data_IF_663727514265
#
_entry.id   IF_663727514265
#
_cell.length_a   1.000
_cell.length_b   1.000
_cell.length_c   1.000
_cell.angle_alpha   90.00
_cell.angle_beta   90.00
_cell.angle_gamma   90.00
#
_symmetry.space_group_name_H-M   'P 1'
#
loop_
_entity.id
_entity.type
_entity.pdbx_description
1 polymer ?
#
# COMPACT_ATOMS: atom_id res chain seq x y z
N UNK A 1 31.46 -12.79 -66.09
CA UNK A 1 30.56 -12.42 -65.59
C UNK A 1 31.14 -13.33 -64.66
N UNK A 2 31.12 -13.17 -63.30
CA UNK A 2 31.04 -13.84 -62.04
C UNK A 2 29.87 -12.64 -61.23
N UNK A 3 28.63 -13.63 -60.82
CA UNK A 3 28.28 -13.61 -59.65
C UNK A 3 28.66 -13.74 -58.18
N UNK A 4 28.54 -12.93 -57.44
CA UNK A 4 28.93 -13.46 -55.90
C UNK A 4 27.17 -13.64 -55.34
N UNK A 5 27.32 -14.54 -54.56
CA UNK A 5 25.95 -14.50 -53.97
C UNK A 5 26.80 -14.34 -52.68
N UNK A 6 25.85 -13.55 -51.76
CA UNK A 6 26.59 -13.09 -50.25
C UNK A 6 25.31 -13.94 -49.55
N UNK A 7 25.40 -14.43 -48.76
CA UNK A 7 25.14 -15.33 -47.41
C UNK A 7 24.57 -14.77 -46.66
N UNK A 8 24.01 -14.38 -46.31
CA UNK A 8 23.52 -13.70 -44.91
C UNK A 8 23.09 -14.74 -44.05
N UNK A 9 24.18 -14.63 -43.18
CA UNK A 9 24.09 -15.33 -41.87
C UNK A 9 23.07 -14.74 -40.88
N UNK A 10 21.97 -15.18 -40.47
CA UNK A 10 21.14 -15.31 -39.20
C UNK A 10 21.37 -15.29 -37.99
N UNK A 11 21.94 -14.99 -37.32
CA UNK A 11 22.30 -14.65 -35.97
C UNK A 11 21.07 -15.12 -35.02
N UNK A 12 20.73 -16.16 -34.91
CA UNK A 12 19.53 -16.30 -34.15
C UNK A 12 20.14 -16.67 -32.67
N UNK A 13 20.02 -15.65 -31.39
CA UNK A 13 20.07 -15.60 -30.72
C UNK A 13 19.19 -16.17 -29.18
N UNK A 14 19.15 -17.16 -29.14
CA UNK A 14 18.19 -18.03 -28.02
C UNK A 14 19.03 -17.70 -26.86
N UNK A 15 17.99 -16.65 -26.08
CA UNK A 15 17.98 -16.04 -24.73
C UNK A 15 17.17 -17.28 -24.26
N UNK A 16 18.06 -18.31 -24.02
CA UNK A 16 17.42 -18.88 -22.99
C UNK A 16 17.89 -18.88 -21.38
N UNK A 17 17.00 -18.17 -20.91
CA UNK A 17 16.61 -17.87 -19.16
C UNK A 17 16.42 -19.24 -18.72
N UNK A 18 17.78 -19.49 -18.08
CA UNK A 18 17.58 -20.22 -16.96
C UNK A 18 17.33 -20.28 -15.70
N UNK A 19 15.93 -20.80 -16.08
CA UNK A 19 15.03 -20.72 -14.18
C UNK A 19 15.82 -21.63 -13.66
N UNK A 20 16.60 -21.07 -12.64
CA UNK A 20 17.44 -21.66 -11.70
C UNK A 20 16.69 -22.58 -11.04
N UNK A 21 16.43 -24.19 -11.15
CA UNK A 21 15.73 -24.83 -10.73
C UNK A 21 16.10 -24.91 -8.72
N UNK A 22 14.95 -24.42 -7.93
CA UNK A 22 15.15 -24.33 -6.63
C UNK A 22 15.20 -25.84 -5.97
N UNK A 23 15.75 -26.01 -5.16
CA UNK A 23 16.85 -27.44 -4.45
C UNK A 23 15.12 -28.05 -4.13
N UNK A 24 15.19 -29.13 -4.61
CA UNK A 24 14.20 -30.10 -4.09
C UNK A 24 14.00 -30.27 -2.57
N UNK A 25 12.81 -29.75 -1.80
CA UNK A 25 12.09 -29.23 -0.63
C UNK A 25 12.64 -27.89 -0.12
N UNK A 26 12.88 -26.83 -0.65
CA UNK A 26 13.28 -25.71 -0.13
C UNK A 26 11.63 -25.03 0.07
N UNK A 27 11.43 -24.52 1.59
CA UNK A 27 9.77 -23.82 1.46
C UNK A 27 9.75 -22.76 1.47
N UNK A 28 9.07 -21.91 0.82
CA UNK A 28 8.91 -20.71 0.40
C UNK A 28 8.54 -19.80 2.02
N UNK A 29 9.13 -19.06 2.99
CA UNK A 29 8.68 -18.15 3.42
C UNK A 29 8.37 -16.88 3.46
N UNK A 30 7.67 -16.37 4.50
CA UNK A 30 7.80 -14.75 4.48
C UNK A 30 8.94 -14.12 4.67
N UNK A 31 9.95 -14.97 5.68
CA UNK A 31 11.40 -14.15 5.88
C UNK A 31 12.21 -13.89 4.17
N UNK A 32 12.04 -14.71 3.25
CA UNK A 32 12.63 -14.82 2.11
C UNK A 32 12.18 -13.25 1.48
N UNK A 33 11.26 -12.98 1.46
CA UNK A 33 11.07 -11.65 1.09
C UNK A 33 11.63 -9.91 2.19
N UNK A 34 11.86 -10.44 3.31
CA UNK A 34 12.22 -9.67 4.39
C UNK A 34 13.30 -8.30 4.07
N UNK A 35 14.25 -8.76 3.55
CA UNK A 35 15.65 -8.22 3.31
C UNK A 35 15.10 -6.85 1.67
N UNK A 36 13.65 -6.92 1.23
CA UNK A 36 13.00 -5.98 0.05
C UNK A 36 12.42 -4.85 1.43
N UNK A 37 12.36 -4.90 2.47
CA UNK A 37 12.04 -3.81 3.81
C UNK A 37 12.91 -3.27 4.69
N UNK A 38 14.09 -2.71 3.52
CA UNK A 38 15.55 -2.06 4.17
C UNK A 38 15.11 -0.74 4.36
N UNK A 39 15.77 -0.02 5.77
CA UNK A 39 15.58 1.47 5.89
C UNK A 39 15.84 2.20 4.67
N UNK A 40 16.93 2.17 3.64
CA UNK A 40 16.97 2.97 2.65
C UNK A 40 16.31 2.97 1.50
N UNK A 41 15.64 1.94 1.30
CA UNK A 41 14.59 1.72 0.04
C UNK A 41 13.84 2.86 0.91
N UNK A 42 13.13 2.56 2.36
CA UNK A 42 11.89 2.91 2.69
C UNK A 42 12.14 4.51 2.38
N UNK A 43 13.36 5.07 2.91
CA UNK A 43 13.94 6.00 3.14
C UNK A 43 13.56 7.21 1.35
N UNK A 44 14.39 6.65 0.45
CA UNK A 44 13.89 6.72 -1.05
C UNK A 44 12.67 6.90 -1.21
N UNK A 45 12.09 5.90 -0.93
CA UNK A 45 10.50 6.46 -1.41
C UNK A 45 10.19 7.94 -1.04
N UNK A 46 10.20 7.37 0.30
CA UNK A 46 9.50 8.81 1.21
C UNK A 46 9.75 9.96 0.78
N UNK A 47 11.44 10.15 0.71
CA UNK A 47 11.91 10.92 0.26
C UNK A 47 11.27 11.95 -1.47
N UNK A 48 11.42 10.41 -2.42
CA UNK A 48 10.43 10.83 -3.41
C UNK A 48 8.92 11.38 -3.72
N UNK A 49 8.45 10.86 -2.59
CA UNK A 49 7.22 11.53 -2.40
C UNK A 49 6.74 12.84 -1.88
N UNK A 50 7.88 13.10 -0.97
CA UNK A 50 8.30 14.56 -0.41
C UNK A 50 8.80 15.33 -1.11
N UNK A 51 9.44 15.06 -2.13
CA UNK A 51 10.43 16.26 -3.12
C UNK A 51 9.25 17.10 -3.71
N UNK A 52 10.33 18.63 -4.42
CA UNK A 52 9.49 19.06 -4.72
C UNK A 52 8.73 18.94 -5.69
N UNK A 53 9.25 17.98 -6.84
CA UNK A 53 8.43 17.68 -7.60
C UNK A 53 6.49 17.00 -7.51
N UNK A 54 6.74 17.05 -6.21
CA UNK A 54 5.49 16.48 -6.06
C UNK A 54 4.83 17.59 -5.60
N UNK A 55 4.86 18.58 -4.76
CA UNK A 55 4.58 19.55 -4.59
C UNK A 55 3.30 19.57 -3.65
N UNK A 56 3.83 18.64 -2.62
CA UNK A 56 2.99 18.19 -1.70
C UNK A 56 1.45 17.13 -2.15
N UNK A 57 1.66 17.06 -3.11
CA UNK A 57 0.41 16.00 -3.98
C UNK A 57 -1.04 16.40 -3.64
N UNK A 58 -1.09 17.37 -3.90
CA UNK A 58 -2.52 17.88 -3.84
C UNK A 58 -2.85 16.80 -4.66
N UNK A 59 -4.96 16.68 -4.85
CA UNK A 59 -5.48 16.40 -6.03
C UNK A 59 -5.57 17.43 -6.82
N UNK A 60 -5.08 17.12 -8.13
CA UNK A 60 -5.22 17.11 -9.46
C UNK A 60 -4.17 18.21 -9.71
N UNK A 61 -3.07 18.39 -9.20
CA UNK A 61 -1.78 18.91 -9.43
C UNK A 61 -1.26 18.23 -10.02
N UNK A 62 -0.03 19.05 -10.56
CA UNK A 62 1.08 18.41 -11.55
C UNK A 62 2.09 17.64 -10.98
N UNK A 63 1.44 17.98 -9.32
CA UNK A 63 2.60 17.06 -8.44
C UNK A 63 1.92 15.72 -8.38
N UNK A 64 0.45 15.46 -7.62
CA UNK A 64 -0.13 14.27 -7.93
C UNK A 64 -0.28 13.80 -9.24
N UNK A 65 0.26 14.17 -10.30
CA UNK A 65 0.36 13.53 -11.39
C UNK A 65 1.38 12.40 -11.25
N UNK A 66 2.41 13.36 -10.73
CA UNK A 66 3.87 13.07 -10.94
C UNK A 66 3.59 11.73 -9.97
N UNK A 67 3.31 11.47 -8.73
CA UNK A 67 3.34 10.88 -7.68
C UNK A 67 2.08 10.08 -8.09
N UNK A 68 1.54 9.74 -8.44
CA UNK A 68 0.36 8.81 -9.17
C UNK A 68 1.26 7.81 -10.17
N UNK A 69 2.00 8.73 -11.29
CA UNK A 69 2.55 7.86 -12.45
C UNK A 69 3.69 7.13 -11.75
N UNK A 70 4.44 7.40 -10.94
CA UNK A 70 5.74 7.11 -10.18
C UNK A 70 5.11 5.83 -9.65
N UNK A 71 3.79 5.84 -8.78
CA UNK A 71 3.12 4.68 -8.36
C UNK A 71 2.48 3.19 -9.48
N UNK A 72 2.11 3.92 -10.35
CA UNK A 72 2.29 3.17 -11.32
C UNK A 72 2.89 2.40 -12.01
N UNK A 73 4.35 2.72 -12.31
CA UNK A 73 4.96 2.50 -12.68
C UNK A 73 5.88 1.40 -12.05
N UNK A 74 5.63 1.57 -10.53
CA UNK A 74 6.57 0.74 -9.49
C UNK A 74 5.47 -0.27 -9.64
N UNK A 75 4.16 -0.59 -9.64
CA UNK A 75 2.95 -1.93 -9.52
C UNK A 75 3.39 -2.39 -10.89
N UNK A 76 3.49 -2.00 -12.00
CA UNK A 76 4.10 -2.42 -13.30
C UNK A 76 5.37 -3.12 -12.97
N UNK A 77 6.44 -2.66 -12.32
CA UNK A 77 7.16 -3.26 -12.23
C UNK A 77 7.51 -4.48 -11.32
N UNK A 78 6.51 -4.48 -10.40
CA UNK A 78 6.20 -5.40 -9.44
C UNK A 78 5.40 -6.32 -9.73
N UNK A 79 4.66 -6.47 -11.27
CA UNK A 79 4.27 -8.13 -11.66
C UNK A 79 2.72 -7.48 -11.48
N UNK A 80 2.15 -6.70 -11.03
CA UNK A 80 0.59 -6.54 -10.62
C UNK A 80 -0.11 -5.73 -11.65
N UNK A 81 -1.17 -6.57 -12.09
CA UNK A 81 -2.36 -6.25 -13.24
C UNK A 81 -2.88 -4.70 -13.12
N UNK A 82 -2.82 -4.27 -14.07
CA UNK A 82 -4.30 -3.04 -14.46
C UNK A 82 -5.64 -3.73 -14.33
N UNK A 83 -6.82 -3.23 -14.17
CA UNK A 83 -8.15 -3.59 -14.68
C UNK A 83 -8.45 -2.52 -15.59
N UNK A 84 -8.86 -3.20 -16.78
CA UNK A 84 -9.44 -2.82 -18.04
C UNK A 84 -8.02 -1.94 -18.52
N UNK A 85 -6.58 -2.48 -18.78
CA UNK A 85 -5.81 -2.14 -18.73
C UNK A 85 -5.25 -0.70 -18.77
N UNK A 86 -5.85 -0.16 -17.94
CA UNK A 86 -5.26 1.00 -16.80
C UNK A 86 -5.21 0.44 -15.30
N UNK A 87 -3.91 1.31 -14.56
CA UNK A 87 -3.72 1.22 -13.39
C UNK A 87 -4.62 2.56 -12.85
N UNK A 88 -5.07 3.86 -13.69
CA UNK A 88 -5.72 4.75 -12.97
C UNK A 88 -6.50 4.81 -13.13
N UNK A 89 -7.99 4.80 -12.26
CA UNK A 89 -9.37 5.23 -11.93
C UNK A 89 -9.47 6.53 -11.56
N UNK A 90 -9.93 7.02 -12.22
CA UNK A 90 -10.24 8.44 -12.90
C UNK A 90 -11.54 8.96 -12.10
N UNK A 91 -11.59 10.03 -11.23
CA UNK A 91 -12.82 10.68 -10.35
C UNK A 91 -12.69 11.89 -10.10
N UNK A 92 -13.76 12.92 -9.94
CA UNK A 92 -13.31 13.96 -9.28
C UNK A 92 -13.70 14.20 -8.04
N UNK A 93 -12.74 14.68 -7.17
CA UNK A 93 -13.12 15.14 -6.28
C UNK A 93 -14.40 15.87 -5.67
N UNK A 94 -14.86 16.40 -4.00
CA UNK A 94 -15.60 16.86 -3.67
C UNK A 94 -15.63 18.39 -4.09
N UNK A 95 -14.37 18.45 -4.23
CA UNK A 95 -14.15 20.52 -4.93
C UNK A 95 -14.14 20.24 -6.04
N UNK A 96 -14.09 19.57 -6.92
CA UNK A 96 -14.12 19.17 -8.44
C UNK A 96 -12.80 18.89 -8.94
N UNK A 97 -11.57 18.92 -8.21
CA UNK A 97 -10.40 18.82 -8.62
C UNK A 97 -10.41 17.17 -9.51
N UNK A 98 -10.05 17.17 -10.59
CA UNK A 98 -9.72 15.56 -11.55
C UNK A 98 -8.08 14.65 -10.79
N UNK A 99 -8.60 13.59 -10.34
CA UNK A 99 -8.46 12.70 -9.10
C UNK A 99 -8.18 11.34 -9.85
N UNK A 100 -7.36 10.79 -9.37
CA UNK A 100 -7.08 8.95 -10.00
C UNK A 100 -6.51 8.23 -8.85
N UNK A 101 -7.08 7.18 -8.64
CA UNK A 101 -6.55 5.95 -7.64
C UNK A 101 -5.38 5.33 -8.42
N UNK A 102 -4.85 5.11 -8.22
CA UNK A 102 -4.54 3.62 -8.58
C UNK A 102 -4.23 2.23 -8.08
N UNK A 103 -4.61 1.72 -8.88
CA UNK A 103 -5.34 -0.20 -8.38
C UNK A 103 -4.31 -0.83 -9.37
N UNK A 104 -3.49 -1.71 -8.73
CA UNK A 104 -2.93 -3.51 -9.42
C UNK A 104 -3.82 -4.56 -8.69
N UNK A 105 -3.51 -5.45 -9.27
CA UNK A 105 -3.64 -6.73 -8.81
C UNK A 105 -2.75 -7.37 -8.95
N UNK A 106 -2.60 -8.19 -7.60
CA UNK A 106 -1.30 -9.47 -7.14
C UNK A 106 -2.63 -10.60 -7.59
N UNK A 107 -2.55 -11.28 -8.17
CA UNK A 107 -3.22 -12.55 -8.67
C UNK A 107 -3.01 -13.72 -7.42
N UNK A 108 -4.33 -14.08 -7.06
CA UNK A 108 -4.26 -15.21 -6.40
C UNK A 108 -4.58 -16.33 -7.03
N UNK A 109 -5.21 -17.81 -5.77
CA UNK A 109 -5.47 -19.19 -6.58
C UNK A 109 -7.28 -19.06 -7.09
N UNK A 110 -7.62 -18.31 -5.77
CA UNK A 110 -8.85 -18.46 -5.31
C UNK A 110 -9.61 -17.02 -6.13
N UNK A 111 -10.89 -16.88 -5.61
CA UNK A 111 -12.15 -15.91 -6.13
C UNK A 111 -12.65 -15.17 -4.53
N UNK A 112 -12.09 -15.41 -3.96
CA UNK A 112 -11.61 -14.17 -2.34
C UNK A 112 -10.54 -12.69 -2.56
N UNK A 113 -10.80 -11.77 -2.41
CA UNK A 113 -9.95 -10.63 -1.99
C UNK A 113 -9.55 -9.81 -1.04
N UNK A 114 -8.55 -9.80 -0.68
CA UNK A 114 -7.84 -8.98 0.38
C UNK A 114 -7.84 -7.43 -0.35
N UNK A 115 -8.03 -6.08 -0.03
CA UNK A 115 -7.94 -5.12 -0.58
C UNK A 115 -6.71 -3.94 0.64
N UNK A 116 -5.43 -3.68 -0.05
CA UNK A 116 -4.29 -3.07 0.69
C UNK A 116 -4.68 -1.60 0.36
N UNK A 117 -4.87 -0.66 0.83
CA UNK A 117 -4.52 0.90 0.26
C UNK A 117 -4.18 1.57 1.49
N UNK A 118 -3.21 2.53 1.02
CA UNK A 118 -2.87 4.37 1.33
C UNK A 118 -3.05 5.08 0.70
N UNK A 119 -3.09 6.26 1.27
CA UNK A 119 -3.84 7.27 0.60
C UNK A 119 -2.28 8.15 0.26
N UNK A 120 -2.39 8.88 -1.12
CA UNK A 120 -1.39 9.19 -1.39
C UNK A 120 -1.34 11.16 -1.10
N UNK A 121 -2.28 11.42 -1.35
CA UNK A 121 -2.44 12.69 -1.65
C UNK A 121 -2.00 13.00 0.38
N UNK A 122 -1.96 14.48 -0.28
CA UNK A 122 -1.74 15.37 0.90
C UNK A 122 -2.46 17.00 0.42
N UNK A 123 -1.95 17.42 1.67
CA UNK A 123 -2.16 19.55 1.62
C UNK A 123 -1.93 19.74 0.38
N UNK A 124 -0.56 19.91 0.23
CA UNK A 124 0.37 20.31 -0.97
C UNK A 124 0.92 21.64 -0.84
N UNK A 125 0.31 22.49 -1.56
CA UNK A 125 1.20 24.04 -1.56
C UNK A 125 0.18 25.33 -1.48
N UNK A 126 0.22 25.78 -0.15
CA UNK A 126 -0.70 26.65 0.49
C UNK A 126 0.23 28.05 0.54
N UNK A 127 -0.18 28.92 -0.15
CA UNK A 127 0.13 30.43 -0.16
C UNK A 127 1.79 30.28 -0.46
N UNK A 128 2.24 29.50 -1.26
CA UNK A 128 3.08 29.46 -1.52
C UNK A 128 4.53 28.67 -0.66
N UNK A 129 3.96 27.90 0.24
CA UNK A 129 4.50 27.06 1.38
C UNK A 129 4.27 25.71 1.35
N UNK A 130 4.94 24.67 1.47
CA UNK A 130 4.65 23.37 1.13
C UNK A 130 4.66 22.76 2.51
N UNK A 131 3.92 21.76 2.26
CA UNK A 131 3.68 20.29 2.71
C UNK A 131 3.97 19.25 2.88
N UNK A 132 5.24 19.06 3.25
CA UNK A 132 5.66 17.79 2.41
C UNK A 132 5.28 16.37 2.98
N UNK A 133 4.44 16.35 4.07
CA UNK A 133 2.95 15.35 4.36
C UNK A 133 4.24 13.52 4.15
N UNK A 134 5.53 14.13 4.56
CA UNK A 134 6.05 12.41 5.05
C UNK A 134 5.55 11.52 5.87
N UNK A 135 4.44 11.93 7.53
CA UNK A 135 4.24 11.04 7.98
C UNK A 135 2.97 10.53 7.13
N UNK A 136 2.27 11.65 6.58
CA UNK A 136 0.96 12.16 6.60
C UNK A 136 0.89 12.28 4.87
N UNK A 137 1.03 11.25 3.69
CA UNK A 137 0.88 9.81 3.37
C UNK A 137 1.84 9.25 3.39
N UNK A 138 3.03 9.78 3.16
CA UNK A 138 4.23 8.87 1.86
C UNK A 138 4.37 7.69 2.68
N UNK A 139 4.92 7.73 4.17
CA UNK A 139 5.04 6.83 4.67
C UNK A 139 3.81 5.55 4.58
N UNK A 140 2.81 5.88 4.25
CA UNK A 140 2.09 4.71 4.36
C UNK A 140 1.81 4.45 2.33
N UNK A 141 2.21 5.07 1.38
CA UNK A 141 2.76 4.94 0.14
C UNK A 141 4.02 3.65 0.29
N UNK A 142 4.84 4.79 0.94
CA UNK A 142 6.14 3.80 0.73
C UNK A 142 6.04 2.01 1.61
N UNK A 143 5.26 1.92 2.24
CA UNK A 143 4.86 0.78 2.70
C UNK A 143 3.82 0.13 2.23
N UNK A 144 3.07 0.97 1.34
CA UNK A 144 2.33 -0.22 0.34
C UNK A 144 2.97 -0.86 -0.84
N UNK A 145 3.49 -0.01 -0.84
CA UNK A 145 4.83 -0.37 -2.76
C UNK A 145 5.78 -1.24 -1.70
N UNK A 146 6.20 -1.15 -0.65
CA UNK A 146 7.28 -1.88 -0.30
C UNK A 146 6.16 -3.45 0.03
N UNK A 147 4.72 -3.52 0.18
CA UNK A 147 4.94 -5.05 0.25
C UNK A 147 4.11 -5.39 -0.85
N UNK A 148 3.80 -4.60 -1.71
CA UNK A 148 3.37 -5.46 -3.14
C UNK A 148 4.97 -5.88 -3.63
N UNK A 149 6.08 -5.15 -3.41
CA UNK A 149 7.27 -5.88 -4.04
C UNK A 149 7.48 -7.12 -3.01
N UNK A 150 7.21 -7.16 -1.95
CA UNK A 150 7.89 -8.51 -1.05
C UNK A 150 6.81 -9.53 -1.58
N UNK A 151 5.35 -9.06 -1.91
CA UNK A 151 4.71 -10.16 -2.30
C UNK A 151 5.01 -10.84 -3.53
N UNK A 152 5.07 -9.74 -4.44
CA UNK A 152 5.40 -9.93 -5.80
C UNK A 152 6.64 -11.13 -5.79
N UNK A 153 7.80 -11.04 -5.08
CA UNK A 153 9.08 -11.40 -4.98
C UNK A 153 9.06 -12.94 -4.49
N UNK A 154 8.33 -13.13 -3.50
CA UNK A 154 7.99 -14.39 -3.14
C UNK A 154 6.62 -15.45 -3.99
N UNK A 155 6.17 -14.68 -4.97
CA UNK A 155 5.17 -15.32 -6.05
C UNK A 155 6.50 -15.49 -7.01
N UNK A 156 7.10 -15.07 -7.52
CA UNK A 156 8.62 -15.07 -8.27
C UNK A 156 8.99 -16.20 -7.91
N UNK A 157 9.72 -16.71 -6.68
CA UNK A 157 10.08 -17.61 -5.80
C UNK A 157 9.18 -19.12 -5.81
N UNK A 158 7.64 -18.35 -6.24
CA UNK A 158 6.68 -19.60 -6.04
C UNK A 158 5.71 -20.05 -5.50
N UNK A 159 5.90 -19.04 -4.67
CA UNK A 159 5.14 -18.89 -3.84
C UNK A 159 3.09 -18.75 -4.19
N UNK A 160 2.60 -19.46 -3.62
CA UNK A 160 0.84 -19.03 -3.97
C UNK A 160 0.27 -18.64 -3.02
N UNK A 161 -0.97 -17.68 -3.33
CA UNK A 161 -1.93 -16.83 -2.82
C UNK A 161 -2.89 -17.65 -3.03
N UNK A 162 -3.92 -17.84 -1.83
CA UNK A 162 -5.86 -18.48 -1.49
C UNK A 162 -6.38 -17.07 -1.92
N UNK A 163 -6.05 -15.61 -1.56
CA UNK A 163 -6.68 -14.49 -2.00
C UNK A 163 -5.71 -13.98 -3.42
N UNK A 164 -6.55 -13.18 -4.11
CA UNK A 164 -6.07 -11.82 -4.73
C UNK A 164 -6.17 -10.56 -3.95
N UNK A 165 -4.75 -10.20 -3.87
CA UNK A 165 -4.43 -8.64 -3.45
C UNK A 165 -4.71 -7.76 -4.33
N UNK A 166 -5.64 -6.87 -3.48
CA UNK A 166 -5.92 -5.98 -4.64
C UNK A 166 -4.61 -4.21 -3.76
N UNK A 167 -3.92 -3.78 -4.47
CA UNK A 167 -3.14 -2.78 -4.05
C UNK A 167 -3.94 -1.51 -4.66
N UNK A 168 -4.21 -0.50 -3.71
CA UNK A 168 -4.91 0.60 -4.10
C UNK A 168 -4.15 1.92 -3.48
N UNK A 169 -3.44 2.74 -4.28
CA UNK A 169 -3.38 4.33 -3.60
C UNK A 169 -4.28 4.82 -3.99
N UNK A 170 -4.37 5.65 -2.25
CA UNK A 170 -6.06 6.18 -2.81
C UNK A 170 -5.81 7.82 -3.06
N UNK A 171 -6.43 8.47 -3.90
CA UNK A 171 -5.93 10.08 -4.14
C UNK A 171 -7.28 10.54 -2.99
N UNK A 172 -7.27 11.76 -2.91
CA UNK A 172 -8.76 12.28 -2.44
C UNK A 172 -8.90 12.52 -0.98
N UNK A 173 -7.80 12.04 -0.10
CA UNK A 173 -8.21 11.70 1.08
C UNK A 173 -8.66 13.16 1.57
N UNK A 174 -7.62 13.88 1.46
CA UNK A 174 -8.02 15.32 2.18
C UNK A 174 -8.82 16.17 1.35
N UNK A 175 -9.44 15.07 0.76
CA UNK A 175 -11.07 16.20 0.11
C UNK A 175 -12.28 14.95 0.33
N UNK A 176 -12.32 14.37 1.82
CA UNK A 176 -13.49 13.99 1.93
C UNK A 176 -13.33 12.64 1.90
N UNK A 177 -12.20 11.59 1.43
CA UNK A 177 -12.42 10.34 1.01
C UNK A 177 -12.72 10.08 -0.03
N UNK A 178 -12.73 11.19 -0.76
CA UNK A 178 -13.41 10.88 -2.51
C UNK A 178 -13.21 9.84 -2.91
N UNK A 179 -11.53 9.54 -2.83
CA UNK A 179 -10.99 8.32 -3.92
C UNK A 179 -11.30 7.18 -3.55
N UNK A 180 -11.26 6.69 -1.65
CA UNK A 180 -12.20 5.77 -1.30
C UNK A 180 -13.54 5.17 -1.58
N UNK A 181 -14.20 6.37 -1.15
CA UNK A 181 -16.02 6.34 -1.76
C UNK A 181 -16.02 5.75 -3.23
N UNK A 182 -14.96 6.37 -4.15
CA UNK A 182 -15.03 6.58 -5.90
C UNK A 182 -14.79 4.90 -5.74
N UNK A 183 -13.87 4.20 -4.98
CA UNK A 183 -13.61 3.03 -5.10
C UNK A 183 -14.35 1.80 -4.56
N UNK A 184 -15.43 2.32 -3.26
CA UNK A 184 -16.40 1.55 -3.14
C UNK A 184 -17.50 1.54 -4.35
N UNK A 185 -17.44 2.88 -5.04
CA UNK A 185 -18.92 2.48 -5.69
C UNK A 185 -18.56 1.72 -7.01
N UNK A 186 -16.90 1.89 -7.54
CA UNK A 186 -16.85 1.10 -8.32
C UNK A 186 -17.32 -0.68 -8.50
N UNK A 187 -16.99 -1.08 -7.09
CA UNK A 187 -17.18 -2.29 -6.75
C UNK A 187 -18.30 -2.49 -6.55
N UNK A 188 -19.27 -1.66 -6.21
CA UNK A 188 -20.71 -1.73 -5.84
C UNK A 188 -21.74 -1.90 -7.19
N UNK A 189 -21.14 -1.05 -7.89
CA UNK A 189 -21.53 -0.79 -9.10
C UNK A 189 -21.37 -1.74 -10.64
N UNK A 190 -20.22 -2.55 -9.77
CA UNK A 190 -19.51 -3.55 -10.92
C UNK A 190 -18.74 -3.67 -11.57
N UNK A 191 -17.97 -2.30 -11.49
CA UNK A 191 -17.23 -1.48 -12.69
C UNK A 191 -15.96 -2.26 -12.34
N UNK A 192 -15.16 -2.28 -10.72
CA UNK A 192 -13.79 -2.89 -10.64
C UNK A 192 -13.85 -5.09 -10.98
N UNK A 193 -12.90 -5.46 -11.86
CA UNK A 193 -13.05 -6.59 -12.57
C UNK A 193 -11.82 -7.08 -12.05
N UNK A 194 -11.78 -8.57 -11.86
CA UNK A 194 -10.81 -9.12 -11.41
C UNK A 194 -9.83 -9.20 -13.11
N UNK A 195 -9.12 -9.03 -13.12
CA UNK A 195 -8.10 -8.56 -14.33
C UNK A 195 -7.77 -9.88 -15.19
N UNK A 196 -7.75 -11.51 -14.23
CA UNK A 196 -8.01 -12.84 -14.67
C UNK A 196 -8.85 -12.99 -15.53
N UNK A 197 -10.60 -13.11 -15.12
CA UNK A 197 -11.40 -13.46 -15.11
C UNK A 197 -12.85 -12.58 -15.86
N UNK A 198 -11.72 -11.32 -15.92
CA UNK A 198 -13.21 -10.01 -16.29
C UNK A 198 -14.89 -9.81 -15.32
N UNK A 199 -15.06 -10.58 -14.58
CA UNK A 199 -15.75 -10.87 -13.61
C UNK A 199 -15.67 -10.01 -12.49
N UNK A 200 -16.94 -8.62 -12.51
CA UNK A 200 -17.00 -8.23 -11.42
C UNK A 200 -16.93 -8.74 -9.80
N UNK A 201 -15.95 -7.51 -9.34
CA UNK A 201 -15.69 -7.55 -8.10
C UNK A 201 -17.31 -7.25 -7.05
N UNK A 202 -17.70 -8.64 -6.53
CA UNK A 202 -18.07 -8.16 -5.18
C UNK A 202 -18.03 -7.74 -3.68
N UNK A 203 -18.84 -7.26 -2.89
CA UNK A 203 -18.70 -6.64 -1.50
C UNK A 203 -18.52 -8.07 -0.80
N UNK A 204 -19.09 -8.96 -1.44
CA UNK A 204 -19.06 -10.33 -0.59
C UNK A 204 -17.79 -10.67 -0.98
N UNK A 205 -17.18 -10.66 -2.10
CA UNK A 205 -15.77 -11.43 -1.91
C UNK A 205 -14.84 -10.89 -1.49
N UNK A 206 -14.96 -9.81 -1.13
CA UNK A 206 -13.59 -9.09 -0.01
C UNK A 206 -13.76 -9.74 1.47
N UNK A 207 -12.68 -10.08 1.82
CA UNK A 207 -12.65 -10.46 3.19
C UNK A 207 -12.39 -9.78 4.05
N UNK A 208 -11.33 -8.66 3.42
CA UNK A 208 -10.61 -7.65 4.29
C UNK A 208 -9.99 -6.81 3.46
N UNK A 209 -10.55 -5.22 4.01
CA UNK A 209 -9.53 -3.82 3.80
C UNK A 209 -8.86 -3.42 4.85
N UNK A 210 -7.26 -3.34 4.23
CA UNK A 210 -6.46 -2.73 5.00
C UNK A 210 -6.22 -1.60 4.43
N UNK A 211 -6.35 -0.69 5.46
CA UNK A 211 -5.71 0.86 5.19
C UNK A 211 -4.32 1.13 6.23
N UNK A 212 -3.69 1.54 5.47
CA UNK A 212 -2.70 2.15 6.21
C UNK A 212 -2.35 3.90 5.66
N UNK A 213 -2.16 4.72 6.99
CA UNK A 213 -2.48 5.98 7.63
C UNK A 213 -0.91 6.37 8.62
N UNK A 214 -0.49 6.90 8.18
CA UNK A 214 1.00 7.21 8.96
C UNK A 214 1.63 6.03 9.97
N UNK A 215 1.99 5.89 9.21
CA UNK A 215 2.99 4.44 10.01
C UNK A 215 4.54 4.79 10.15
N UNK A 216 5.26 6.09 9.61
CA UNK A 216 6.34 6.49 9.91
C UNK A 216 6.88 6.97 11.18
N UNK A 217 5.70 7.91 11.68
CA UNK A 217 6.09 8.62 12.71
C UNK A 217 6.41 8.18 13.83
N UNK A 218 7.32 8.62 14.83
CA UNK A 218 7.17 7.95 16.31
C UNK A 218 6.89 9.14 17.58
N UNK A 219 6.67 10.56 16.82
CA UNK A 219 6.20 11.77 18.01
C UNK A 219 4.52 11.56 18.34
N UNK A 220 4.00 10.29 17.80
CA UNK A 220 2.80 10.68 18.70
C UNK A 220 2.73 10.74 19.95
N UNK A 221 1.56 12.06 20.36
CA UNK A 221 1.91 12.61 22.06
C UNK A 221 1.14 11.07 22.80
N UNK A 222 0.14 10.74 21.88
CA UNK A 222 -0.36 8.88 22.95
C UNK A 222 0.40 7.93 23.24
N UNK A 223 1.84 7.95 22.51
CA UNK A 223 3.08 7.16 22.54
C UNK A 223 4.22 7.73 23.29
N UNK A 224 4.21 8.84 24.54
CA UNK A 224 5.24 9.66 24.78
C UNK A 224 6.32 8.55 25.63
N UNK A 225 7.11 8.26 25.09
CA UNK A 225 8.17 7.81 25.69
C UNK A 225 8.14 6.14 25.15
N UNK A 226 7.45 5.56 23.84
CA UNK A 226 6.98 4.20 23.48
C UNK A 226 6.81 4.55 21.78
N UNK A 227 8.56 4.99 21.37
CA UNK A 227 8.89 5.24 19.60
C UNK A 227 8.37 4.10 18.81
N UNK A 228 8.20 2.67 19.17
CA UNK A 228 8.16 1.45 18.75
C UNK A 228 6.79 0.95 18.56
N UNK A 229 5.90 1.76 18.85
CA UNK A 229 4.27 1.90 18.87
C UNK A 229 3.86 1.47 17.47
N UNK A 230 2.99 0.53 17.10
CA UNK A 230 1.89 0.54 15.90
C UNK A 230 0.56 0.07 16.69
N UNK A 231 -0.35 0.85 16.29
CA UNK A 231 -1.88 0.21 16.35
C UNK A 231 -2.41 0.00 15.06
N UNK A 232 -3.44 -1.24 15.53
CA UNK A 232 -4.08 -1.95 14.89
C UNK A 232 -5.54 -1.94 15.03
N UNK A 233 -6.24 -0.96 14.60
CA UNK A 233 -7.54 -0.22 14.89
C UNK A 233 -8.59 -1.39 14.09
N UNK A 234 -9.43 -2.13 14.51
CA UNK A 234 -10.63 -2.78 14.07
C UNK A 234 -12.04 -3.10 14.86
N UNK A 235 -12.12 -3.55 14.36
CA UNK A 235 -13.28 -4.21 15.08
C UNK A 235 -13.30 -5.23 16.10
N UNK A 236 -13.22 -5.68 16.87
CA UNK A 236 -13.06 -6.88 17.68
C UNK A 236 -12.46 -8.61 16.97
N UNK A 237 -13.85 -8.79 16.30
CA UNK A 237 -14.10 -9.98 15.69
C UNK A 237 -13.03 -9.86 14.46
N UNK A 238 -13.15 -9.33 13.78
CA UNK A 238 -12.42 -8.74 12.22
C UNK A 238 -11.87 -8.41 11.99
N UNK A 239 -10.80 -8.12 12.85
CA UNK A 239 -9.17 -7.78 12.69
C UNK A 239 -8.07 -8.55 12.53
N UNK A 240 -8.27 -10.06 13.21
CA UNK A 240 -7.67 -11.32 13.23
C UNK A 240 -6.59 -11.05 13.94
N UNK A 241 -6.46 -10.42 15.35
CA UNK A 241 -5.60 -9.49 16.04
C UNK A 241 -4.56 -10.35 16.21
N UNK A 242 -4.69 -12.29 16.11
CA UNK A 242 -4.08 -13.17 16.58
C UNK A 242 -3.17 -12.95 15.67
N UNK A 243 -3.17 -12.83 14.60
CA UNK A 243 -2.02 -12.61 13.41
C UNK A 243 -1.21 -11.95 13.61
N UNK A 244 -1.44 -10.70 13.85
CA UNK A 244 -0.68 -9.69 14.05
C UNK A 244 0.42 -9.91 15.24
N UNK A 245 -0.19 -10.27 16.41
CA UNK A 245 0.68 -10.94 17.77
C UNK A 245 1.18 -11.94 17.08
N UNK A 246 0.82 -12.83 16.85
CA UNK A 246 2.15 -14.01 16.05
C UNK A 246 3.03 -13.06 15.05
N UNK A 247 3.16 -12.52 14.41
CA UNK A 247 3.59 -11.61 13.10
C UNK A 247 4.85 -10.61 14.34
N UNK A 248 4.05 -10.45 15.60
CA UNK A 248 5.00 -9.87 16.13
C UNK A 248 6.55 -10.29 17.24
N UNK A 249 5.77 -11.73 17.23
CA UNK A 249 6.78 -12.46 18.07
C UNK A 249 8.22 -12.99 16.76
N UNK A 250 8.11 -12.60 15.41
CA UNK A 250 9.30 -12.51 15.09
C UNK A 250 10.56 -11.47 15.60
N UNK A 251 11.50 -11.98 15.70
CA UNK A 251 12.61 -11.46 16.64
C UNK A 251 13.33 -10.15 16.09
N UNK A 252 12.94 -9.77 14.26
CA UNK A 252 12.97 -8.61 13.74
C UNK A 252 12.12 -7.37 13.80
N UNK A 253 10.45 -7.77 14.64
CA UNK A 253 9.98 -6.84 14.40
C UNK A 253 9.67 -6.07 15.96
N UNK A 254 9.33 -6.94 16.94
CA UNK A 254 8.80 -6.73 18.26
C UNK A 254 8.67 -5.20 18.16
N UNK A 255 7.56 -4.96 17.76
CA UNK A 255 6.88 -3.94 18.37
C UNK A 255 6.23 -3.60 19.81
N UNK A 256 5.71 -2.54 19.53
CA UNK A 256 4.45 -2.32 21.38
C UNK A 256 3.41 -1.63 20.16
N UNK A 257 2.74 -3.28 20.72
CA UNK A 257 1.29 -3.03 19.60
C UNK A 257 0.10 -2.56 20.90
N UNK A 258 -0.76 -1.60 20.02
CA UNK A 258 -1.83 -0.91 20.40
C UNK A 258 -3.43 -1.60 19.52
N UNK A 259 -4.41 -1.81 20.12
CA UNK A 259 -5.36 -2.15 19.66
C UNK A 259 -6.80 -0.89 20.36
N UNK A 260 -6.55 -0.03 20.87
CA UNK A 260 -6.69 0.93 21.37
C UNK A 260 -6.85 2.19 21.11
N UNK A 261 -7.19 3.37 20.53
CA UNK A 261 -6.58 4.59 20.57
C UNK A 261 -7.27 6.02 22.19
N UNK A 262 -5.91 6.18 22.69
CA UNK A 262 -6.38 6.69 23.99
C UNK A 262 -6.88 5.48 25.16
N UNK A 263 -6.82 4.55 24.86
CA UNK A 263 -6.93 3.60 26.07
C UNK A 263 -8.59 3.25 26.08
N UNK A 264 -9.58 3.91 25.22
CA UNK A 264 -10.91 4.01 25.36
C UNK A 264 -10.97 3.41 23.85
N UNK A 265 -12.35 2.52 24.28
CA UNK A 265 -12.93 1.50 23.18
C UNK A 265 -14.00 2.36 22.31
N UNK A 266 -14.57 2.85 23.34
CA UNK A 266 -16.00 4.28 22.57
C UNK A 266 -15.22 5.31 21.66
N UNK A 267 -14.28 5.54 22.03
CA UNK A 267 -13.22 6.81 21.19
C UNK A 267 -12.89 5.90 20.29
N UNK A 268 -11.85 5.03 20.35
CA UNK A 268 -11.14 4.49 19.42
C UNK A 268 -12.33 3.57 18.25
N UNK A 269 -13.51 3.06 18.61
CA UNK A 269 -14.87 2.93 17.32
C UNK A 269 -15.04 4.47 16.99
N UNK A 270 -15.41 5.00 17.33
CA UNK A 270 -15.38 6.18 16.90
C UNK A 270 -14.37 6.89 15.36
N UNK A 271 -13.46 7.04 16.43
CA UNK A 271 -12.32 7.64 15.50
C UNK A 271 -11.96 6.44 14.15
N UNK A 272 -12.05 5.24 14.34
CA UNK A 272 -11.37 4.40 13.49
C UNK A 272 -12.47 4.25 12.40
N UNK A 273 -14.09 4.88 12.53
CA UNK A 273 -15.18 4.21 11.67
C UNK A 273 -15.54 6.19 10.99
N UNK A 274 -14.41 6.68 11.10
CA UNK A 274 -14.41 7.91 10.81
C UNK A 274 -13.12 8.66 10.05
N UNK A 275 -12.08 8.25 10.46
CA UNK A 275 -10.81 8.99 10.07
C UNK A 275 -10.07 8.81 9.09
N UNK A 276 -10.51 7.58 8.11
CA UNK A 276 -10.16 7.57 7.16
C UNK A 276 -10.69 6.72 6.17
N UNK A 277 -9.30 6.03 5.06
CA UNK A 277 -10.28 5.22 4.09
C UNK A 277 -10.99 3.77 3.90
N UNK A 278 -10.98 3.56 5.36
CA UNK A 278 -11.54 1.90 5.45
C UNK A 278 -13.22 2.67 5.69
N UNK A 279 -13.26 3.96 5.66
CA UNK A 279 -15.05 4.09 6.59
C UNK A 279 -15.61 3.74 5.23
N UNK A 280 -16.09 3.39 4.02
CA UNK A 280 -16.69 3.47 2.96
C UNK A 280 -17.06 1.70 2.65
N UNK A 281 -15.55 1.07 3.26
CA UNK A 281 -15.99 -0.50 3.32
C UNK A 281 -16.80 -0.86 4.73
N UNK A 282 -16.00 0.00 5.88
CA UNK A 282 -16.87 -0.29 6.88
C UNK A 282 -18.41 -0.50 7.24
N UNK A 283 -19.07 1.03 6.41
CA UNK A 283 -20.22 1.87 6.12
C UNK A 283 -21.01 0.18 5.46
N UNK A 284 -20.25 -0.42 4.71
CA UNK A 284 -21.02 -1.07 3.86
C UNK A 284 -20.65 -2.81 4.47
N UNK A 285 -20.25 -2.93 5.47
CA UNK A 285 -20.23 -4.16 6.71
C UNK A 285 -18.98 -5.51 5.65
N UNK A 286 -17.76 -4.56 5.05
CA UNK A 286 -16.61 -5.18 4.97
C UNK A 286 -15.73 -4.86 5.95
N UNK A 287 -14.87 -6.17 6.44
CA UNK A 287 -14.38 -6.10 7.61
C UNK A 287 -13.00 -5.27 7.28
N UNK A 288 -12.68 -4.46 8.33
CA UNK A 288 -11.41 -3.58 8.03
C UNK A 288 -10.67 -3.45 8.94
N UNK A 289 -9.74 -3.00 8.97
CA UNK A 289 -8.21 -2.58 9.64
C UNK A 289 -7.65 -1.74 9.51
N UNK A 290 -7.09 -0.54 9.99
CA UNK A 290 -6.53 0.24 9.93
C UNK A 290 -5.05 0.23 10.52
N UNK A 291 -3.89 0.14 10.16
CA UNK A 291 -2.86 0.39 11.10
C UNK A 291 -2.10 2.07 10.52
N UNK A 292 -1.87 2.27 11.75
CA UNK A 292 -1.07 3.45 12.48
C UNK A 292 -0.48 3.68 12.77
N UNK A 293 0.31 4.75 13.54
CA UNK A 293 1.78 4.59 14.55
C UNK A 293 0.50 6.06 15.46
N UNK A 294 -0.51 6.78 14.83
CA UNK A 294 -0.80 7.66 15.56
C UNK A 294 -0.71 9.13 14.90
N UNK A 295 -1.66 9.96 15.52
CA UNK A 295 -1.21 11.37 14.32
C UNK A 295 -0.01 12.18 15.12
N UNK A 296 1.09 12.76 15.07
CA UNK A 296 1.97 12.85 15.31
C UNK A 296 1.80 14.89 15.23
N UNK A 297 2.46 15.19 16.18
CA UNK A 297 2.41 16.55 16.31
C UNK A 297 3.09 17.41 15.07
N UNK A 298 3.60 16.95 14.17
CA UNK A 298 4.08 17.27 12.72
C UNK A 298 2.88 17.23 11.63
N UNK A 299 1.59 16.57 11.73
CA UNK A 299 0.98 15.83 11.08
C UNK A 299 0.49 17.35 10.41
N UNK A 300 0.01 17.62 9.39
CA UNK A 300 -0.53 18.98 8.48
C UNK A 300 0.55 20.30 8.71
N UNK A 301 1.50 19.92 9.01
CA UNK A 301 2.80 21.14 9.18
C UNK A 301 3.82 20.82 8.09
N UNK A 302 4.14 21.84 7.98
CA UNK A 302 5.68 22.03 7.32
C UNK A 302 7.00 21.31 7.85
N UNK A 303 6.77 21.05 9.03
CA UNK A 303 7.99 19.77 9.66
C UNK A 303 7.95 18.14 9.51
N UNK A 304 6.44 18.15 9.10
CA UNK A 304 6.18 16.73 8.35
C UNK A 304 6.87 16.30 7.24
N UNK A 305 8.39 16.48 7.50
CA UNK A 305 9.18 15.85 6.46
C UNK A 305 9.84 14.47 6.56
N UNK A 306 10.71 14.19 5.34
CA UNK A 306 11.52 12.92 5.55
C UNK A 306 12.26 12.70 6.46
N UNK A 307 13.05 13.80 6.85
CA UNK A 307 13.93 13.36 7.74
C UNK A 307 13.46 13.46 9.51
N UNK A 308 12.26 13.50 9.77
CA UNK A 308 11.23 13.44 11.08
C UNK A 308 10.96 12.38 11.33
N UNK A 309 10.94 10.96 9.93
CA UNK A 309 10.84 9.63 10.83
C UNK A 309 12.13 9.38 11.26
N UNK A 310 11.30 7.73 11.50
CA UNK A 310 12.54 6.88 12.06
C UNK A 310 12.06 5.97 11.39
N UNK A 311 13.34 5.44 10.53
CA UNK A 311 13.70 3.86 9.24
C UNK A 311 13.77 2.90 10.08
N UNK A 312 14.16 2.54 11.13
CA UNK A 312 14.62 1.25 11.75
C UNK A 312 13.11 1.06 12.44
N UNK A 313 12.20 1.94 12.99
CA UNK A 313 10.99 1.82 13.58
C UNK A 313 9.98 1.74 12.29
N UNK A 314 9.81 2.19 11.35
CA UNK A 314 9.33 2.27 10.46
C UNK A 314 9.74 0.61 9.52
N UNK A 315 11.05 0.39 9.16
CA UNK A 315 11.18 -0.99 8.81
C UNK A 315 10.41 -1.89 9.55
N UNK A 316 10.65 -1.75 10.75
CA UNK A 316 9.65 -2.72 11.68
C UNK A 316 8.74 -3.10 11.83
N UNK A 317 7.67 -2.02 11.51
CA UNK A 317 6.27 -1.73 11.41
C UNK A 317 5.52 -2.01 9.60
N UNK A 318 6.39 -2.41 9.11
CA UNK A 318 6.40 -2.81 7.06
C UNK A 318 6.32 -4.28 7.60
N UNK A 319 7.38 -4.75 8.19
CA UNK A 319 7.40 -5.97 8.66
C UNK A 319 6.70 -6.49 9.66
N UNK A 320 6.08 -6.02 10.68
CA UNK A 320 4.59 -6.49 11.22
C UNK A 320 3.59 -6.78 10.53
N UNK A 321 3.52 -5.73 9.39
CA UNK A 321 2.04 -5.57 8.29
C UNK A 321 2.27 -6.60 7.09
N UNK A 322 3.57 -7.30 6.75
CA UNK A 322 3.98 -8.05 5.83
C UNK A 322 3.53 -9.23 6.48
N UNK A 323 3.86 -9.50 7.75
CA UNK A 323 4.12 -10.86 7.89
C UNK A 323 2.54 -10.99 8.69
N UNK A 324 1.52 -10.22 9.27
CA UNK A 324 0.02 -10.18 9.24
C UNK A 324 -0.55 -10.26 8.36
N UNK A 325 -0.39 -9.96 7.21
CA UNK A 325 -0.85 -10.25 5.21
C UNK A 325 -0.29 -11.60 5.49
N UNK A 326 0.70 -12.28 5.54
CA UNK A 326 1.26 -13.25 4.41
C UNK A 326 0.59 -14.58 5.76
N UNK A 327 -0.27 -13.92 6.91
CA UNK A 327 -0.85 -15.23 7.44
C UNK A 327 -2.05 -14.88 6.96
N UNK A 328 -2.49 -14.07 6.31
CA UNK A 328 -4.10 -14.36 5.65
C UNK A 328 -4.32 -14.62 4.46
N UNK A 329 -3.38 -14.47 3.55
CA UNK A 329 -3.28 -15.07 2.09
C UNK A 329 -2.59 -16.10 2.13
#
# INVERSE_FOLDING_TARGET
MTRKFLSAFLLLVLRTTLAAAQPTGYIISARDAEHLADEAGLRTRVAFFTDSLCTGRASGTPGSLHAQSAIARQFAAYGLRPTGGSYFHGFRTISGSAAHNVVGFLPGSGDRYVVVAAHFDHIGTLAGTLYPGADSNASGVAALLTLAQMFHHLKELGKTYAHTVIFVALDGKEQSLSGSHYLWNEIAGGLLRDPRTGVPISQKSIDLMVNIDQVGGTEAPLHKNRPDYLMMLCEPENGRRDALLIANLNADVKLDLGFDYYGSKDFTRVFYRTISDQKPFLDHGVPSVMFTSGITLRNNKVTDDAESLDYGIFRRRVLAMFHYLARIL
#
